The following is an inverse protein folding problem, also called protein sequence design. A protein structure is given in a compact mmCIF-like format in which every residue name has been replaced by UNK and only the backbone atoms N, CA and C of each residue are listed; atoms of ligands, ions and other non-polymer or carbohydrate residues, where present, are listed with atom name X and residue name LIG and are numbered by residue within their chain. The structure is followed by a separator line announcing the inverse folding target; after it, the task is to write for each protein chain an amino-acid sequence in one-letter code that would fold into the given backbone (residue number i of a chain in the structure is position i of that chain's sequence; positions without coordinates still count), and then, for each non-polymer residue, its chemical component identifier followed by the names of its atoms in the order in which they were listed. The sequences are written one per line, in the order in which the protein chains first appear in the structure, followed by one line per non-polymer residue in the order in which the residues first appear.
data_IF_569924551089
#
_entry.id   IF_569924551089
#
_cell.length_a   1.000
_cell.length_b   1.000
_cell.length_c   1.000
_cell.angle_alpha   90.00
_cell.angle_beta   90.00
_cell.angle_gamma   90.00
#
_symmetry.space_group_name_H-M   'P 1'
#
loop_
_entity.id
_entity.type
_entity.pdbx_description
1 polymer ?
#
# COMPACT_ATOMS: atom_id res chain seq x y z
N UNK A 1 46.00 8.71 -1.48
CA UNK A 1 45.68 7.35 -1.32
C UNK A 1 43.79 7.75 -0.92
N UNK A 2 43.20 8.01 -2.17
CA UNK A 2 41.58 7.69 -1.96
C UNK A 2 41.31 5.97 -2.94
N UNK A 3 41.03 5.54 -1.49
CA UNK A 3 40.99 4.13 -1.69
C UNK A 3 39.31 4.45 -2.70
N UNK A 4 39.11 3.69 -4.03
CA UNK A 4 38.17 3.75 -4.80
C UNK A 4 36.87 2.92 -4.06
N UNK A 5 36.19 3.41 -3.50
CA UNK A 5 34.90 3.24 -3.21
C UNK A 5 33.89 2.65 -4.20
N UNK A 6 34.27 1.95 -5.31
CA UNK A 6 33.38 1.60 -6.25
C UNK A 6 32.43 0.33 -5.58
N UNK A 7 31.18 1.47 -5.41
CA UNK A 7 29.88 0.29 -4.57
C UNK A 7 29.35 -0.65 -5.53
N UNK A 8 29.89 -1.60 -5.41
CA UNK A 8 29.07 -3.78 -6.02
C UNK A 8 28.19 -3.50 -5.28
N UNK A 9 27.05 -2.58 -5.13
CA UNK A 9 25.40 -2.67 -4.88
C UNK A 9 25.30 -4.16 -5.40
N UNK A 10 25.84 -4.59 -6.77
CA UNK A 10 25.15 -5.69 -7.31
C UNK A 10 25.40 -7.25 -7.26
N UNK A 11 26.38 -7.38 -6.51
CA UNK A 11 26.94 -8.79 -6.17
C UNK A 11 26.20 -9.70 -4.54
N UNK A 12 24.90 -9.52 -4.57
CA UNK A 12 24.00 -9.47 -3.24
C UNK A 12 23.90 -11.37 -3.83
N UNK A 13 24.18 -12.03 -3.00
CA UNK A 13 23.70 -13.61 -3.01
C UNK A 13 22.88 -13.41 -3.18
N UNK A 14 21.40 -13.83 -4.24
CA UNK A 14 19.89 -13.80 -4.38
C UNK A 14 19.52 -14.95 -3.67
N UNK A 15 20.50 -15.86 -3.62
CA UNK A 15 19.80 -17.27 -2.60
C UNK A 15 18.87 -17.07 -1.87
N UNK A 16 17.71 -17.79 -1.73
CA UNK A 16 16.49 -18.06 -1.02
C UNK A 16 17.35 -17.30 0.65
N UNK A 17 17.85 -18.43 1.15
CA UNK A 17 18.82 -18.30 2.52
C UNK A 17 18.94 -17.10 2.32
N UNK A 18 19.88 -16.46 2.22
CA UNK A 18 21.06 -15.26 1.95
C UNK A 18 19.49 -14.18 1.93
N UNK A 19 18.76 -14.19 1.15
CA UNK A 19 17.46 -12.92 1.09
C UNK A 19 17.02 -12.83 2.34
N UNK A 20 16.32 -14.33 2.84
CA UNK A 20 16.01 -14.67 4.20
C UNK A 20 16.70 -13.67 5.54
N UNK A 21 18.08 -14.24 5.47
CA UNK A 21 19.00 -13.64 6.63
C UNK A 21 19.02 -12.20 6.42
N UNK A 22 18.79 -11.69 5.18
CA UNK A 22 18.67 -10.08 4.97
C UNK A 22 17.40 -9.57 5.51
N UNK A 23 16.25 -10.17 5.18
CA UNK A 23 14.91 -9.66 5.69
C UNK A 23 14.71 -9.94 7.13
N UNK A 24 15.60 -11.04 7.39
CA UNK A 24 14.87 -11.09 9.13
C UNK A 24 15.71 -10.16 9.68
N UNK A 25 17.04 -9.84 9.51
CA UNK A 25 18.16 -8.80 10.00
C UNK A 25 17.96 -7.82 11.05
N UNK A 26 16.21 -7.41 11.36
CA UNK A 26 16.06 -6.07 11.78
C UNK A 26 15.11 -6.63 13.15
N UNK A 27 14.37 -8.34 13.15
CA UNK A 27 14.26 -9.21 13.76
C UNK A 27 14.32 -10.00 14.83
N UNK A 28 15.86 -10.08 14.04
CA UNK A 28 16.92 -11.41 14.73
C UNK A 28 17.34 -11.19 16.12
N UNK A 29 17.26 -12.10 17.08
CA UNK A 29 17.27 -11.80 18.42
C UNK A 29 16.23 -11.24 19.28
N UNK A 30 15.23 -11.14 18.71
CA UNK A 30 14.14 -10.70 19.32
C UNK A 30 13.22 -11.89 20.24
N UNK A 31 13.20 -13.16 19.79
CA UNK A 31 12.30 -13.85 20.16
C UNK A 31 10.74 -14.16 19.54
N UNK A 32 10.90 -13.93 17.85
CA UNK A 32 9.89 -14.02 17.13
C UNK A 32 10.16 -15.28 15.95
N UNK A 33 8.87 -15.39 15.44
CA UNK A 33 8.74 -16.29 14.42
C UNK A 33 8.34 -16.07 13.33
N UNK A 34 8.88 -16.82 12.20
CA UNK A 34 8.97 -16.43 10.71
C UNK A 34 8.44 -17.41 10.17
N UNK A 35 7.44 -17.20 9.37
CA UNK A 35 6.47 -18.24 8.61
C UNK A 35 7.02 -17.86 6.99
N UNK A 36 7.34 -19.29 6.70
CA UNK A 36 7.59 -19.17 5.12
C UNK A 36 6.76 -20.43 4.14
N UNK A 37 7.16 -19.60 2.91
CA UNK A 37 6.09 -21.16 1.69
C UNK A 37 7.46 -22.10 1.35
N UNK A 38 7.26 -22.82 0.87
CA UNK A 38 8.30 -23.47 0.55
C UNK A 38 9.49 -23.67 -0.40
N UNK A 39 9.50 -22.26 -0.93
CA UNK A 39 10.66 -21.49 -1.95
C UNK A 39 11.82 -21.39 -0.68
N UNK A 40 11.23 -20.84 0.20
CA UNK A 40 12.70 -19.90 1.40
C UNK A 40 12.86 -21.35 2.79
N UNK A 41 11.73 -22.35 2.82
CA UNK A 41 11.90 -23.04 3.99
C UNK A 41 13.58 -24.05 3.67
N UNK A 42 14.64 -23.82 4.71
CA UNK A 42 15.30 -25.36 4.75
C UNK A 42 15.57 -25.64 6.20
N UNK A 43 16.75 -26.85 6.44
CA UNK A 43 16.57 -26.98 7.74
C UNK A 43 18.61 -26.70 8.15
N UNK A 44 18.89 -25.72 7.37
CA UNK A 44 20.36 -25.13 7.74
C UNK A 44 19.71 -23.27 7.44
N UNK A 45 18.95 -23.15 7.30
CA UNK A 45 18.31 -21.90 7.76
C UNK A 45 17.23 -21.83 9.13
N UNK A 46 16.77 -22.63 9.46
CA UNK A 46 16.27 -23.03 10.27
C UNK A 46 17.49 -23.35 11.64
N UNK A 47 18.20 -24.00 11.54
CA UNK A 47 19.32 -23.59 12.51
C UNK A 47 19.98 -22.49 12.85
N UNK A 48 20.41 -21.34 11.95
CA UNK A 48 20.80 -20.44 11.69
C UNK A 48 19.81 -18.98 12.32
N UNK A 49 18.34 -19.62 12.35
CA UNK A 49 17.71 -18.61 12.83
C UNK A 49 17.69 -19.03 14.30
N UNK A 50 17.32 -20.17 14.79
CA UNK A 50 17.31 -20.81 15.91
C UNK A 50 18.62 -19.94 17.10
N UNK A 51 19.44 -20.31 16.58
CA UNK A 51 20.98 -19.58 16.70
C UNK A 51 20.86 -17.92 17.05
N UNK A 52 19.95 -17.48 16.59
CA UNK A 52 19.97 -15.72 16.66
C UNK A 52 18.95 -15.61 17.12
N UNK A 53 18.17 -17.02 18.27
CA UNK A 53 16.97 -16.66 18.65
C UNK A 53 15.50 -16.16 17.76
N UNK A 54 14.84 -16.47 16.97
CA UNK A 54 14.34 -16.46 16.30
C UNK A 54 13.92 -17.99 15.54
N UNK A 55 12.72 -18.36 15.92
CA UNK A 55 11.85 -19.24 15.28
C UNK A 55 11.12 -19.52 13.56
N UNK A 56 11.19 -20.44 13.58
CA UNK A 56 9.99 -20.71 12.06
C UNK A 56 9.04 -21.51 11.71
N UNK A 57 8.10 -21.12 11.45
CA UNK A 57 7.57 -22.86 10.61
C UNK A 57 7.37 -22.22 9.06
N UNK A 58 7.06 -23.68 8.46
CA UNK A 58 7.11 -23.17 6.87
C UNK A 58 6.53 -24.78 6.47
N UNK A 59 6.25 -24.62 4.92
CA UNK A 59 6.02 -25.70 4.27
C UNK A 59 7.26 -26.19 3.69
N UNK A 60 7.65 -27.58 4.08
CA UNK A 60 8.94 -27.94 2.66
C UNK A 60 8.55 -28.85 1.86
N UNK A 61 9.31 -28.93 0.95
CA UNK A 61 9.51 -29.49 -0.52
C UNK A 61 9.97 -30.79 -0.06
N UNK A 62 9.35 -31.71 -0.85
CA UNK A 62 9.77 -33.26 -0.82
C UNK A 62 10.99 -33.36 -0.80
N UNK A 63 11.71 -32.72 -2.02
CA UNK A 63 12.68 -33.08 -2.59
C UNK A 63 13.95 -32.82 -1.59
N UNK A 64 13.79 -32.33 -0.24
CA UNK A 64 14.95 -32.19 0.21
C UNK A 64 15.54 -33.69 1.36
N UNK A 65 16.56 -33.83 1.38
CA UNK A 65 17.22 -35.49 1.51
C UNK A 65 17.36 -35.57 3.18
N UNK A 66 16.92 -34.31 3.81
CA UNK A 66 16.93 -34.48 5.29
C UNK A 66 15.51 -34.77 5.67
N UNK A 67 14.50 -35.22 4.75
CA UNK A 67 13.12 -36.07 5.13
C UNK A 67 13.49 -37.50 4.88
N UNK A 68 12.93 -38.03 6.12
CA UNK A 68 12.61 -39.64 6.31
C UNK A 68 11.77 -39.91 4.99
N UNK A 69 12.17 -41.22 4.29
CA UNK A 69 11.12 -41.43 3.67
C UNK A 69 9.78 -41.91 3.96
N UNK A 70 9.69 -42.46 4.77
CA UNK A 70 8.68 -42.61 5.75
C UNK A 70 7.43 -41.40 5.79
N UNK A 71 7.82 -39.98 5.65
CA UNK A 71 6.99 -38.99 5.31
C UNK A 71 6.66 -38.45 4.18
N UNK A 72 6.90 -39.19 3.36
CA UNK A 72 6.57 -39.04 1.74
C UNK A 72 5.41 -39.91 1.23
N UNK A 73 5.20 -40.80 1.83
CA UNK A 73 4.90 -42.15 1.87
C UNK A 73 2.96 -41.65 1.71
N UNK A 74 2.17 -41.76 0.78
CA UNK A 74 0.89 -40.65 0.63
C UNK A 74 0.01 -42.35 0.57
N UNK A 75 0.53 -43.58 -0.30
CA UNK A 75 -0.44 -44.77 -0.27
C UNK A 75 -0.53 -45.48 0.75
N UNK A 76 -1.63 -46.26 1.31
CA UNK A 76 -1.80 -46.67 2.51
C UNK A 76 -2.12 -45.88 4.07
N UNK A 77 -1.55 -44.89 3.79
CA UNK A 77 -2.18 -44.01 5.11
C UNK A 77 -3.78 -43.62 5.07
N UNK A 78 -3.83 -43.48 6.58
CA UNK A 78 -5.35 -43.04 6.52
C UNK A 78 -5.42 -40.92 6.14
N UNK A 79 -6.71 -41.01 5.91
CA UNK A 79 -7.04 -39.57 5.00
C UNK A 79 -7.08 -39.01 6.92
N UNK A 80 -6.03 -37.71 6.32
CA UNK A 80 -6.09 -36.92 8.42
C UNK A 80 -5.19 -37.39 8.86
N UNK A 81 -4.51 -38.49 9.03
CA UNK A 81 -3.14 -38.95 9.76
C UNK A 81 -1.96 -38.25 9.08
N UNK A 82 -1.31 -37.93 10.70
CA UNK A 82 -0.28 -37.65 10.74
C UNK A 82 1.02 -38.44 11.54
N UNK A 83 2.01 -37.62 10.89
CA UNK A 83 3.44 -38.62 11.32
C UNK A 83 4.05 -37.53 11.46
N UNK A 84 4.68 -37.72 13.15
CA UNK A 84 5.62 -36.68 13.69
C UNK A 84 6.91 -37.06 13.61
N UNK A 85 7.79 -36.16 12.89
CA UNK A 85 9.61 -36.39 13.37
C UNK A 85 10.10 -35.16 14.30
N UNK A 86 11.02 -35.62 15.34
CA UNK A 86 11.33 -35.02 16.20
C UNK A 86 12.88 -35.15 15.95
N UNK A 87 13.56 -33.46 15.89
CA UNK A 87 15.22 -33.96 16.35
C UNK A 87 15.46 -32.80 17.52
N UNK A 88 16.62 -32.89 18.05
CA UNK A 88 16.90 -31.78 19.14
C UNK A 88 15.87 -30.47 19.44
N UNK A 89 15.73 -29.60 18.55
CA UNK A 89 15.20 -28.52 18.31
C UNK A 89 14.20 -27.85 17.11
N UNK A 90 14.10 -29.19 16.28
CA UNK A 90 13.41 -29.26 15.17
C UNK A 90 11.80 -30.35 15.37
N UNK A 91 11.21 -30.20 14.69
CA UNK A 91 10.02 -30.50 14.27
C UNK A 91 9.42 -30.58 12.63
N UNK A 92 8.72 -31.63 12.65
CA UNK A 92 8.60 -31.89 11.10
C UNK A 92 6.88 -33.14 11.41
N UNK A 93 6.19 -32.33 10.33
CA UNK A 93 4.86 -33.14 10.32
C UNK A 93 4.90 -33.46 8.94
N UNK A 94 4.29 -34.51 9.03
CA UNK A 94 3.85 -34.90 7.38
C UNK A 94 2.19 -35.57 7.89
N UNK A 95 1.19 -34.59 7.15
CA UNK A 95 0.13 -35.02 7.14
C UNK A 95 -1.12 -34.98 5.58
N UNK A 96 -1.86 -36.19 5.77
CA UNK A 96 -2.45 -36.63 4.77
C UNK A 96 -3.71 -36.20 4.61
N UNK A 97 -3.48 -34.71 4.19
CA UNK A 97 -5.22 -33.87 3.76
C UNK A 97 -6.07 -34.11 3.00
N UNK A 98 -5.72 -35.02 1.65
CA UNK A 98 -6.33 -35.43 0.22
C UNK A 98 -5.97 -36.71 -0.12
N UNK A 99 -6.68 -37.63 -0.74
CA UNK A 99 -5.86 -38.74 -1.38
C UNK A 99 -5.21 -38.48 -1.97
N UNK A 100 -3.74 -39.83 -1.92
CA UNK A 100 -2.73 -39.33 -2.20
C UNK A 100 -1.33 -38.19 -2.40
N UNK A 101 -2.16 -37.01 -1.59
CA UNK A 101 -1.51 -36.28 -1.29
C UNK A 101 -0.88 -35.82 0.57
N UNK A 102 0.17 -35.36 -0.05
CA UNK A 102 0.90 -35.29 1.85
C UNK A 102 1.18 -33.47 1.58
N UNK A 103 0.90 -33.03 2.85
CA UNK A 103 1.54 -31.57 3.69
C UNK A 103 2.85 -31.91 4.48
N UNK A 104 4.22 -31.35 3.93
CA UNK A 104 4.91 -31.30 4.98
C UNK A 104 5.30 -29.94 5.49
N UNK A 105 5.07 -29.59 6.68
CA UNK A 105 5.68 -28.60 7.31
C UNK A 105 6.60 -28.71 8.56
N UNK A 106 7.86 -28.19 8.39
CA UNK A 106 8.61 -28.16 9.74
C UNK A 106 8.76 -26.57 10.50
N UNK A 107 9.15 -27.08 11.81
CA UNK A 107 9.07 -26.07 12.79
C UNK A 107 10.05 -26.18 13.44
N UNK A 108 10.80 -25.01 13.71
CA UNK A 108 11.24 -24.56 15.48
C UNK A 108 11.26 -24.27 16.39
N UNK A 109 9.76 -24.05 16.43
CA UNK A 109 8.88 -23.00 17.11
C UNK A 109 7.99 -24.59 18.24
N UNK A 110 7.33 -25.45 17.04
CA UNK A 110 7.04 -26.52 17.91
C UNK A 110 7.73 -27.91 18.42
N UNK A 111 7.35 -28.37 19.44
CA UNK A 111 8.03 -29.75 19.80
C UNK A 111 7.54 -30.57 20.25
N UNK A 112 5.83 -30.67 20.10
CA UNK A 112 5.29 -31.60 20.50
C UNK A 112 4.38 -32.40 19.05
N UNK A 113 3.06 -33.25 19.90
CA UNK A 113 2.51 -33.83 18.65
C UNK A 113 0.74 -33.20 18.90
N UNK A 114 0.70 -31.86 19.41
CA UNK A 114 -0.24 -31.34 20.21
C UNK A 114 -1.59 -31.31 18.61
N UNK A 115 -2.81 -32.03 18.64
CA UNK A 115 -3.97 -31.94 17.99
C UNK A 115 -4.92 -30.64 18.09
N UNK A 116 -5.28 -29.95 17.05
CA UNK A 116 -5.51 -28.49 17.60
C UNK A 116 -7.98 -29.04 16.98
N UNK A 117 -7.99 -29.15 18.77
CA UNK A 117 -9.51 -29.69 18.46
C UNK A 117 -10.36 -29.21 17.90
N UNK A 118 -10.04 -27.97 17.57
CA UNK A 118 -11.16 -27.11 16.72
C UNK A 118 -11.23 -27.50 15.27
N UNK A 119 -10.32 -28.56 15.06
CA UNK A 119 -9.99 -29.17 13.56
C UNK A 119 -11.17 -30.34 13.12
N UNK A 120 -10.99 -30.89 14.50
CA UNK A 120 -12.77 -31.78 14.43
C UNK A 120 -12.25 -33.12 14.01
N UNK A 121 -12.75 -33.64 13.00
CA UNK A 121 -12.81 -34.80 12.07
C UNK A 121 -11.08 -34.54 11.25
N UNK A 122 -10.66 -33.38 10.72
CA UNK A 122 -9.68 -33.48 10.11
C UNK A 122 -8.38 -33.83 11.09
N UNK A 123 -8.12 -33.43 12.18
CA UNK A 123 -6.93 -33.64 13.14
C UNK A 123 -6.07 -33.17 12.89
N UNK A 124 -5.81 -31.79 12.67
CA UNK A 124 -4.72 -31.33 12.41
C UNK A 124 -3.88 -30.79 13.26
N UNK A 125 -2.51 -31.09 13.53
CA UNK A 125 -1.72 -30.81 14.08
C UNK A 125 -1.84 -28.88 14.34
N UNK A 126 -1.28 -28.23 15.49
CA UNK A 126 -1.43 -27.34 15.90
C UNK A 126 -0.04 -26.20 15.28
N UNK A 127 0.84 -27.18 14.85
CA UNK A 127 1.48 -26.78 13.46
C UNK A 127 1.10 -26.20 12.17
N UNK A 128 0.50 -27.25 11.94
CA UNK A 128 -0.51 -26.76 10.50
C UNK A 128 -1.26 -26.06 10.65
N UNK A 129 -2.09 -25.54 11.81
CA UNK A 129 -3.14 -24.68 11.89
C UNK A 129 -2.28 -23.04 12.66
N UNK A 130 -1.48 -23.65 12.93
CA UNK A 130 0.08 -22.12 13.64
C UNK A 130 0.08 -21.72 11.57
N UNK A 131 0.59 -22.58 10.92
CA UNK A 131 1.00 -22.71 9.81
C UNK A 131 -0.19 -21.28 8.79
N UNK A 132 -1.32 -22.32 8.85
CA UNK A 132 -2.38 -21.31 8.07
C UNK A 132 -2.86 -20.01 8.57
N UNK A 133 -2.79 -19.81 10.03
CA UNK A 133 -3.34 -18.82 10.53
C UNK A 133 -1.76 -17.61 10.16
N UNK A 134 -0.66 -17.94 9.63
CA UNK A 134 -0.02 -16.81 9.65
C UNK A 134 0.55 -16.97 7.94
N UNK A 135 0.36 -17.85 7.81
CA UNK A 135 1.34 -17.79 6.03
C UNK A 135 0.63 -16.78 5.10
N UNK A 136 -0.74 -15.82 5.36
CA UNK A 136 -1.31 -15.08 4.29
C UNK A 136 -0.77 -13.89 4.66
N UNK A 137 0.11 -13.63 5.22
CA UNK A 137 0.47 -12.05 5.54
C UNK A 137 0.62 -11.07 4.04
N UNK A 138 1.97 -11.79 3.57
CA UNK A 138 2.75 -11.51 2.68
C UNK A 138 1.01 -11.40 1.34
N UNK A 139 0.82 -12.15 1.44
CA UNK A 139 -0.52 -12.33 0.15
C UNK A 139 -2.00 -11.00 0.62
N UNK A 140 -1.78 -11.22 1.58
CA UNK A 140 -3.12 -10.30 2.07
C UNK A 140 -2.82 -8.78 1.61
N UNK A 141 -1.59 -8.63 1.82
CA UNK A 141 -0.48 -7.37 1.60
C UNK A 141 -1.01 -6.91 0.11
N UNK A 142 -0.21 -8.02 -0.64
CA UNK A 142 -0.43 -7.72 -2.16
C UNK A 142 -1.94 -7.79 -2.86
N UNK A 143 -2.68 -8.47 -1.92
CA UNK A 143 -4.26 -8.54 -2.18
C UNK A 143 -4.80 -6.52 -1.84
N UNK A 144 -4.30 -5.88 -0.77
CA UNK A 144 -4.76 -5.01 -0.46
C UNK A 144 -4.54 -3.54 -1.36
N UNK A 145 -2.78 -4.24 -1.65
CA UNK A 145 -2.26 -3.07 -2.44
C UNK A 145 -2.37 -3.07 -4.38
N UNK A 146 -3.04 -4.63 -4.69
CA UNK A 146 -3.47 -4.50 -6.24
C UNK A 146 -5.06 -3.74 -6.11
N UNK A 147 -6.13 -4.45 -5.05
CA UNK A 147 -7.02 -3.33 -5.06
C UNK A 147 -7.12 -2.40 -5.53
N UNK A 148 -6.23 -1.20 -4.91
CA UNK A 148 -5.98 0.22 -5.00
C UNK A 148 -4.66 0.50 -5.31
N UNK A 149 -4.58 -0.19 -6.52
CA UNK A 149 -3.23 0.23 -7.25
C UNK A 149 -2.84 1.63 -7.95
N UNK A 150 -1.97 2.17 -7.87
CA UNK A 150 -1.39 3.45 -8.60
C UNK A 150 -0.77 3.21 -9.32
N UNK A 151 -0.68 1.90 -9.89
CA UNK A 151 -0.14 1.28 -11.16
C UNK A 151 -0.65 1.96 -12.73
N UNK A 152 0.42 1.73 -13.81
CA UNK A 152 0.51 2.71 -15.00
C UNK A 152 0.93 1.67 -15.35
N UNK A 153 0.26 1.65 -16.82
CA UNK A 153 1.47 0.95 -18.36
C UNK A 153 2.44 1.91 -18.29
N UNK A 154 3.90 1.26 -18.34
CA UNK A 154 4.79 1.64 -19.14
C UNK A 154 5.82 1.34 -19.65
N UNK A 155 6.54 1.37 -20.44
CA UNK A 155 7.68 0.80 -20.93
C UNK A 155 8.80 0.62 -20.08
N UNK A 156 8.79 1.55 -19.06
CA UNK A 156 9.90 2.12 -18.28
C UNK A 156 9.90 1.20 -16.67
N UNK A 157 10.76 -0.04 -16.72
CA UNK A 157 10.78 -0.54 -15.05
C UNK A 157 10.93 -0.39 -13.97
N UNK A 158 11.37 0.97 -13.86
CA UNK A 158 11.66 2.04 -12.91
C UNK A 158 10.84 2.07 -12.03
N UNK A 159 9.79 2.59 -13.07
CA UNK A 159 8.01 3.20 -12.58
C UNK A 159 7.25 2.02 -12.08
N UNK A 160 7.59 0.74 -12.66
CA UNK A 160 6.71 -0.53 -11.80
C UNK A 160 7.70 -0.01 -10.38
N UNK A 161 8.29 0.15 -10.28
CA UNK A 161 9.04 -0.24 -8.51
C UNK A 161 8.41 0.78 -7.95
N UNK A 162 8.87 2.12 -8.55
CA UNK A 162 7.84 3.39 -7.80
C UNK A 162 6.56 3.21 -7.84
N UNK A 163 5.96 2.51 -8.39
CA UNK A 163 4.24 2.26 -8.61
C UNK A 163 4.35 1.46 -6.72
N UNK A 164 4.69 0.55 -6.88
CA UNK A 164 5.28 -0.40 -6.00
C UNK A 164 5.10 0.35 -4.46
N UNK A 165 6.67 1.00 -4.57
CA UNK A 165 6.76 1.79 -3.52
C UNK A 165 5.26 2.72 -3.01
N UNK A 166 4.83 3.02 -3.93
CA UNK A 166 3.50 4.14 -3.60
C UNK A 166 2.39 3.63 -3.06
N UNK A 167 1.82 2.13 -3.65
CA UNK A 167 1.01 1.28 -3.13
C UNK A 167 1.08 0.96 -1.72
N UNK A 168 2.91 0.29 -1.54
CA UNK A 168 3.56 -0.03 0.10
C UNK A 168 2.69 0.97 1.41
N UNK A 169 3.91 1.72 0.61
CA UNK A 169 4.10 3.25 1.47
C UNK A 169 2.51 3.58 1.77
N UNK A 170 1.77 4.41 0.64
CA UNK A 170 0.13 4.21 0.94
C UNK A 170 -0.36 3.24 2.00
N UNK A 171 -0.36 1.67 2.15
CA UNK A 171 -0.91 1.02 2.97
C UNK A 171 -0.15 1.09 4.40
N UNK A 172 1.27 1.17 4.54
CA UNK A 172 1.99 1.40 5.85
C UNK A 172 1.40 2.87 6.58
N UNK A 173 1.04 3.64 5.56
CA UNK A 173 0.83 5.20 6.30
C UNK A 173 -0.21 4.90 7.04
N UNK A 174 -1.46 4.28 6.48
CA UNK A 174 -2.60 3.57 6.83
C UNK A 174 -2.72 2.82 8.07
N UNK A 175 -1.98 1.66 8.09
CA UNK A 175 -1.70 1.06 9.53
C UNK A 175 -1.38 1.57 10.82
N UNK A 176 0.22 2.69 10.03
CA UNK A 176 0.17 3.68 11.18
C UNK A 176 -0.47 4.88 12.17
N UNK A 177 -1.11 5.12 11.20
CA UNK A 177 -2.40 6.28 11.60
C UNK A 177 -3.44 5.16 12.61
N UNK A 178 -3.86 4.69 11.85
CA UNK A 178 -4.97 4.04 12.51
C UNK A 178 -4.59 3.54 14.03
N UNK A 179 -3.55 2.70 13.85
CA UNK A 179 -2.67 2.38 15.40
C UNK A 179 -2.53 3.54 15.98
N UNK A 180 -2.01 4.85 15.82
CA UNK A 180 -1.19 5.66 16.10
C UNK A 180 -2.95 6.79 17.36
N UNK A 181 -4.08 6.66 16.44
CA UNK A 181 -5.19 7.54 16.28
C UNK A 181 -6.59 6.72 17.10
N UNK A 182 -6.62 5.33 16.98
CA UNK A 182 -7.39 4.61 16.99
C UNK A 182 -8.61 4.83 15.88
N UNK A 183 -8.70 5.30 15.08
CA UNK A 183 -9.35 5.62 14.41
C UNK A 183 -9.56 4.89 13.37
N UNK A 184 -10.48 4.00 12.91
CA UNK A 184 -10.84 3.14 11.95
C UNK A 184 -10.91 3.63 10.58
N UNK A 185 -10.30 3.25 9.00
CA UNK A 185 -10.97 4.49 8.01
C UNK A 185 -11.02 3.43 7.05
N UNK A 186 -11.79 3.17 6.27
CA UNK A 186 -11.92 1.98 5.24
C UNK A 186 -10.44 2.63 4.02
N UNK A 187 -9.93 1.45 3.16
CA UNK A 187 -9.12 1.83 2.63
C UNK A 187 -9.15 3.21 1.33
N UNK A 188 -10.01 3.26 0.89
CA UNK A 188 -10.81 4.27 0.03
C UNK A 188 -10.82 5.77 0.54
N UNK A 189 -11.47 5.31 2.03
CA UNK A 189 -11.47 7.04 2.47
C UNK A 189 -10.00 7.54 3.03
N UNK A 190 -9.19 6.73 3.56
CA UNK A 190 -8.03 6.89 3.74
C UNK A 190 -7.50 7.80 2.57
N UNK A 191 -7.09 6.99 1.54
CA UNK A 191 -6.22 6.89 0.23
C UNK A 191 -7.18 8.33 -0.34
N UNK A 192 -8.17 8.91 -0.41
CA UNK A 192 -8.76 10.36 -0.86
C UNK A 192 -8.26 10.87 0.14
N UNK A 193 -8.32 10.92 1.42
CA UNK A 193 -7.79 11.66 2.35
C UNK A 193 -6.42 12.15 1.98
N UNK A 194 -5.47 11.10 2.11
CA UNK A 194 -4.63 11.66 1.45
C UNK A 194 -3.82 11.88 0.80
N UNK A 195 -4.79 11.63 -0.67
CA UNK A 195 -4.51 11.86 -1.69
C UNK A 195 -4.74 13.98 -2.13
N UNK A 196 -5.79 14.05 -1.23
CA UNK A 196 -6.63 15.37 -1.01
C UNK A 196 -5.46 16.65 -0.51
N UNK A 197 -4.91 15.95 1.33
CA UNK A 197 -3.56 16.46 0.88
C UNK A 197 -2.26 16.54 1.13
N UNK A 198 -1.76 15.67 0.04
CA UNK A 198 -0.84 15.70 -0.76
C UNK A 198 -1.03 16.82 -1.81
N UNK A 199 -2.00 16.93 -2.16
CA UNK A 199 -2.40 18.08 -3.20
C UNK A 199 -2.79 19.32 -2.92
N UNK A 200 -2.57 19.70 -1.57
CA UNK A 200 -3.40 20.81 -1.10
C UNK A 200 -3.18 22.21 -1.78
N UNK A 201 -1.66 22.22 -1.33
CA UNK A 201 -0.74 23.37 -1.68
C UNK A 201 -0.64 23.66 -3.13
N UNK A 202 -0.29 22.60 -3.86
CA UNK A 202 -0.65 22.47 -5.02
C UNK A 202 -2.03 23.26 -5.78
N UNK A 203 -2.93 22.99 -4.99
CA UNK A 203 -4.59 23.20 -5.59
C UNK A 203 -4.54 24.71 -5.05
N UNK A 204 -4.29 25.39 -3.92
CA UNK A 204 -3.77 26.47 -3.16
C UNK A 204 -3.33 27.51 -4.52
N UNK A 205 -2.05 26.74 -4.73
CA UNK A 205 -1.15 27.52 -6.08
C UNK A 205 -1.63 27.91 -7.08
N UNK A 206 -2.68 26.74 -7.19
CA UNK A 206 -3.36 26.64 -8.64
C UNK A 206 -4.07 27.71 -8.96
N UNK A 207 -5.44 28.06 -7.51
CA UNK A 207 -6.13 29.44 -7.44
C UNK A 207 -5.47 30.29 -7.53
N UNK A 208 -4.52 31.08 -7.32
CA UNK A 208 -3.78 31.95 -7.16
C UNK A 208 -3.54 32.80 -8.97
N UNK A 209 -3.55 31.76 -9.71
CA UNK A 209 -3.36 31.56 -11.62
C UNK A 209 -4.78 32.46 -12.02
N UNK A 210 -4.17 33.81 -12.43
CA UNK A 210 -5.32 34.86 -13.01
C UNK A 210 -5.90 33.79 -14.46
N UNK A 211 -5.01 33.59 -14.62
CA UNK A 211 -5.60 32.84 -16.45
C UNK A 211 -5.84 31.51 -16.21
N UNK A 212 -6.39 30.96 -15.16
CA UNK A 212 -6.71 28.83 -14.85
C UNK A 212 -7.62 29.56 -15.52
N UNK A 213 -8.41 28.60 -16.29
CA UNK A 213 -10.23 28.87 -16.89
C UNK A 213 -11.30 28.60 -15.49
N UNK A 214 -12.53 29.51 -15.38
CA UNK A 214 -13.50 29.56 -14.10
C UNK A 214 -13.68 28.66 -13.79
N UNK A 215 -14.38 27.64 -14.60
CA UNK A 215 -14.69 25.86 -14.61
C UNK A 215 -14.17 25.16 -13.77
N UNK A 216 -12.62 25.56 -13.77
CA UNK A 216 -11.22 24.93 -13.03
C UNK A 216 -11.51 25.76 -11.47
N UNK A 217 -11.50 26.64 -11.90
CA UNK A 217 -11.80 27.43 -10.38
C UNK A 217 -12.54 27.85 -9.59
N UNK A 218 -13.95 27.42 -10.11
CA UNK A 218 -14.55 26.95 -9.43
C UNK A 218 -15.11 25.59 -8.66
N UNK A 219 -14.78 24.95 -9.36
CA UNK A 219 -14.20 23.03 -8.76
C UNK A 219 -13.04 23.10 -7.76
N UNK A 220 -12.01 24.34 -8.07
CA UNK A 220 -11.31 24.19 -7.01
C UNK A 220 -11.73 24.78 -5.63
N UNK A 221 -12.29 25.42 -5.48
CA UNK A 221 -13.14 25.91 -4.30
C UNK A 221 -13.67 25.09 -4.17
N UNK A 222 -14.46 24.29 -4.17
CA UNK A 222 -14.90 22.64 -3.37
C UNK A 222 -13.78 22.20 -2.35
N UNK A 223 -12.36 22.35 -2.67
CA UNK A 223 -11.78 21.71 -2.40
C UNK A 223 -10.55 22.54 -1.30
N UNK A 224 -10.60 23.45 -1.42
CA UNK A 224 -9.55 24.59 -0.95
C UNK A 224 -10.26 26.42 -0.60
N UNK A 225 -10.13 26.57 0.55
CA UNK A 225 -10.46 27.76 0.63
C UNK A 225 -9.73 28.85 0.91
N UNK A 226 -9.50 29.53 -0.06
CA UNK A 226 -8.08 30.68 -0.36
C UNK A 226 -8.69 32.04 0.07
N UNK A 227 -8.47 32.93 1.42
CA UNK A 227 -8.76 33.93 1.36
C UNK A 227 -8.42 35.11 0.55
N UNK A 228 -9.38 34.99 -0.64
CA UNK A 228 -8.70 36.72 -1.36
C UNK A 228 -8.70 37.56 -0.60
N UNK A 229 -7.53 38.44 -0.23
CA UNK A 229 -7.69 39.71 -0.20
C UNK A 229 -8.47 40.31 -1.20
N UNK A 230 -9.29 41.19 -0.59
CA UNK A 230 -10.40 41.80 -1.89
C UNK A 230 -9.50 43.11 -2.44
N UNK A 231 -8.80 43.15 -2.91
CA UNK A 231 -8.15 44.40 -3.66
C UNK A 231 -9.34 45.40 -3.95
N UNK A 232 -9.24 46.10 -3.82
CA UNK A 232 -10.94 47.23 -3.88
C UNK A 232 -9.94 47.24 -5.51
N UNK A 233 -10.96 47.25 -6.29
CA UNK A 233 -11.00 47.89 -7.83
C UNK A 233 -10.57 48.76 -8.36
N UNK A 234 -9.28 49.38 -8.50
CA UNK A 234 -8.53 50.34 -9.44
C UNK A 234 -8.84 49.53 -10.35
N UNK A 235 -9.23 49.90 -11.62
CA UNK A 235 -9.44 49.78 -13.13
C UNK A 235 -9.13 50.98 -13.46
N UNK A 236 -7.64 50.99 -13.65
CA UNK A 236 -6.70 52.26 -14.34
C UNK A 236 -7.05 52.31 -16.01
N UNK A 237 -7.09 51.23 -16.58
CA UNK A 237 -7.07 50.61 -17.92
C UNK A 237 -8.35 50.10 -18.51
N UNK A 238 -8.51 50.90 -19.74
CA UNK A 238 -9.82 50.78 -20.34
C UNK A 238 -9.65 49.73 -21.45
N UNK A 239 -11.19 48.94 -20.80
CA UNK A 239 -10.85 47.44 -21.67
C UNK A 239 -12.52 47.03 -22.24
N UNK A 240 -12.61 45.95 -23.15
CA UNK A 240 -13.02 46.00 -24.05
C UNK A 240 -14.67 45.14 -23.40
N UNK A 241 -15.56 45.76 -23.29
CA UNK A 241 -17.46 45.63 -22.34
C UNK A 241 -17.51 44.15 -23.28
N UNK A 242 -17.77 43.39 -22.32
CA UNK A 242 -17.82 41.84 -21.84
C UNK A 242 -19.41 41.35 -23.38
N UNK A 243 -20.52 42.36 -23.59
CA UNK A 243 -20.98 42.05 -23.84
C UNK A 243 -21.40 42.41 -25.34
N UNK A 244 -20.77 43.26 -25.75
CA UNK A 244 -20.80 43.53 -26.94
C UNK A 244 -19.88 42.39 -28.11
N UNK A 245 -20.82 42.55 -29.45
CA UNK A 245 -19.97 41.42 -30.15
C UNK A 245 -18.85 42.10 -30.44
N UNK A 246 -17.55 41.50 -31.03
CA UNK A 246 -15.77 41.72 -30.65
C UNK A 246 -15.59 42.69 -31.73
N UNK A 247 -16.75 42.65 -33.01
CA UNK A 247 -16.54 43.63 -33.93
C UNK A 247 -16.53 44.56 -33.52
N UNK A 248 -17.37 45.43 -32.64
CA UNK A 248 -17.71 46.65 -32.18
C UNK A 248 -16.73 47.54 -31.41
N UNK A 249 -15.64 46.51 -30.54
CA UNK A 249 -14.50 47.05 -29.75
C UNK A 249 -15.08 47.64 -28.92
N UNK A 250 -16.21 48.26 -27.97
CA UNK A 250 -16.46 49.10 -27.40
C UNK A 250 -15.78 48.84 -26.43
N UNK A 251 -14.63 50.42 -25.97
CA UNK A 251 -14.09 50.39 -24.44
C UNK A 251 -14.84 50.50 -23.37
N UNK A 252 -14.35 50.55 -21.99
CA UNK A 252 -15.40 50.87 -20.48
C UNK A 252 -13.76 50.58 -19.83
N UNK A 253 -14.52 51.65 -18.83
CA UNK A 253 -13.77 51.64 -17.52
C UNK A 253 -14.91 51.33 -16.52
N UNK A 254 -16.30 50.86 -16.93
CA UNK A 254 -16.95 50.54 -16.06
C UNK A 254 -17.30 49.21 -15.83
N UNK A 255 -17.17 48.77 -14.39
CA UNK A 255 -17.67 47.21 -14.54
C UNK A 255 -18.81 46.37 -13.74
N UNK A 256 -19.66 45.15 -14.05
CA UNK A 256 -20.72 45.65 -13.17
C UNK A 256 -19.90 44.99 -11.48
N UNK A 257 -20.95 45.50 -10.54
CA UNK A 257 -20.58 45.56 -9.05
C UNK A 257 -20.55 44.10 -9.00
N UNK A 258 -21.75 43.13 -9.39
CA UNK A 258 -22.17 41.62 -8.88
C UNK A 258 -20.82 40.71 -9.17
N UNK A 259 -20.42 41.15 -10.84
CA UNK A 259 -19.52 39.59 -11.59
C UNK A 259 -18.29 40.19 -12.32
N UNK A 260 -18.17 41.91 -11.90
CA UNK A 260 -16.83 42.69 -12.34
C UNK A 260 -16.26 42.61 -13.56
N UNK A 261 -17.73 42.25 -14.88
CA UNK A 261 -17.10 42.29 -15.71
C UNK A 261 -16.86 43.59 -16.49
N UNK A 262 -16.15 43.93 -17.60
CA UNK A 262 -16.25 45.14 -18.18
C UNK A 262 -17.67 45.66 -18.84
N UNK A 263 -18.41 46.83 -18.51
CA UNK A 263 -19.72 46.75 -18.79
C UNK A 263 -19.86 48.28 -19.67
N UNK A 264 -20.46 48.21 -20.74
CA UNK A 264 -20.32 49.21 -21.70
C UNK A 264 -22.04 50.39 -21.15
N UNK A 265 -21.75 51.23 -21.68
CA UNK A 265 -23.09 52.63 -21.40
C UNK A 265 -24.41 51.89 -21.85
N UNK A 266 -24.43 51.12 -23.27
CA UNK A 266 -25.49 50.50 -23.75
C UNK A 266 -26.23 49.03 -22.57
N UNK A 267 -25.36 48.63 -22.00
CA UNK A 267 -25.59 47.48 -21.65
C UNK A 267 -25.41 48.07 -19.89
N UNK A 268 -25.60 49.00 -19.39
CA UNK A 268 -25.68 49.15 -18.40
C UNK A 268 -27.00 50.08 -17.74
N UNK A 269 -28.08 49.00 -16.59
CA UNK A 269 -29.15 49.74 -16.56
C UNK A 269 -28.74 50.69 -15.29
N UNK A 270 -29.03 51.77 -15.42
CA UNK A 270 -29.15 52.89 -14.75
C UNK A 270 -30.30 52.96 -13.84
N UNK A 271 -30.19 52.35 -12.43
CA UNK A 271 -31.66 52.81 -11.98
C UNK A 271 -31.58 53.17 -10.31
N UNK A 272 -32.61 54.53 -10.31
CA UNK A 272 -32.27 54.60 -8.83
C UNK A 272 -32.22 54.19 -7.94
N UNK A 273 -31.68 54.56 -6.16
CA UNK A 273 -31.77 53.74 -5.30
C UNK A 273 -33.14 53.06 -4.92
N UNK A 274 -33.95 53.73 -5.14
CA UNK A 274 -35.86 53.41 -4.96
C UNK A 274 -36.42 52.50 -5.54
N UNK A 275 -35.84 52.91 -6.83
CA UNK A 275 -36.11 51.58 -8.07
C UNK A 275 -35.36 50.28 -8.02
N UNK A 276 -34.26 49.92 -7.13
CA UNK A 276 -33.33 48.90 -6.63
C UNK A 276 -33.73 47.87 -6.03
N UNK A 277 -34.34 48.54 -4.89
CA UNK A 277 -35.04 47.53 -3.99
C UNK A 277 -36.58 46.83 -4.05
N UNK A 278 -36.81 46.94 -5.40
CA UNK A 278 -38.20 46.33 -5.70
C UNK A 278 -37.68 45.17 -6.00
#
# INVERSE_FOLDING_TARGET
MLVNNQMVHFLVDNAASCVVKRLANPILNTGRNITFDNWFTSFPLADYLLQNKTTMVGTVRKNKREIPPEFLISKGRDLYSSYFGFSKNKSIVSYKAKSNKIVLIASTMHNDKAIDMNTGEKLKSEMITFYNSTKSGVDTMDWMTENYSVARHSARWPLTVFYSLLNIGGLNSMIVYQENTQVKKTRLEFLKSLGRQLMEDQLKYRMTISSLPRPLKTRLQNYVTVEREVLPQKLRSSNRCAFCERVKDKKTTKVCTNCIKPICRDHLIEICPDCFTL
#
